data_IF_191483770977
#
_entry.id   IF_191483770977
#
_cell.length_a   1.000
_cell.length_b   1.000
_cell.length_c   1.000
_cell.angle_alpha   90.00
_cell.angle_beta   90.00
_cell.angle_gamma   90.00
#
_symmetry.space_group_name_H-M   'P 1'
#
loop_
_entity.id
_entity.type
_entity.pdbx_description
1 polymer ?
#
# COMPACT_ATOMS: atom_id res chain seq x y z
N UNK A 1 -0.96 -19.13 -15.06
CA UNK A 1 0.08 -18.14 -15.07
C UNK A 1 1.28 -18.49 -13.94
N UNK A 2 2.47 -18.95 -14.26
CA UNK A 2 3.20 -19.57 -13.03
C UNK A 2 3.60 -18.86 -11.97
N UNK A 3 3.64 -18.81 -10.81
CA UNK A 3 4.22 -18.10 -9.80
C UNK A 3 5.94 -17.44 -9.57
N UNK A 4 6.06 -16.24 -9.77
CA UNK A 4 6.96 -15.73 -9.67
C UNK A 4 7.85 -16.07 -8.20
N UNK A 5 9.31 -16.29 -8.67
CA UNK A 5 10.20 -17.18 -7.13
C UNK A 5 10.92 -15.59 -7.52
N UNK A 6 11.67 -15.11 -8.35
CA UNK A 6 12.38 -13.89 -8.26
C UNK A 6 11.61 -12.80 -8.97
N UNK A 7 12.29 -11.69 -9.01
CA UNK A 7 12.09 -10.64 -9.72
C UNK A 7 13.03 -9.77 -10.12
N UNK A 8 13.64 -9.01 -11.36
CA UNK A 8 14.08 -8.50 -11.80
C UNK A 8 14.71 -7.55 -11.03
N UNK A 9 15.70 -6.64 -10.55
CA UNK A 9 15.66 -5.59 -9.79
C UNK A 9 15.59 -4.22 -10.76
N UNK A 10 15.72 -4.12 -12.19
CA UNK A 10 15.25 -2.89 -12.61
C UNK A 10 13.61 -3.09 -12.71
N UNK A 11 12.88 -4.32 -12.87
CA UNK A 11 11.92 -3.99 -12.47
C UNK A 11 11.43 -3.40 -11.18
N UNK A 12 11.99 -3.92 -9.89
CA UNK A 12 11.83 -3.53 -9.16
C UNK A 12 12.01 -2.29 -9.15
N UNK A 13 13.02 -1.55 -8.97
CA UNK A 13 13.25 -0.18 -9.11
C UNK A 13 12.36 0.66 -10.07
N UNK A 14 12.24 0.33 -11.38
CA UNK A 14 11.20 0.78 -12.44
C UNK A 14 9.51 0.85 -11.47
N UNK A 15 8.89 -0.59 -10.54
CA UNK A 15 8.17 0.07 -9.88
C UNK A 15 7.87 0.75 -8.58
N UNK A 16 9.24 0.85 -8.22
CA UNK A 16 9.27 1.96 -6.72
C UNK A 16 9.31 2.88 -7.23
N UNK A 17 10.28 3.33 -8.33
CA UNK A 17 10.15 5.06 -9.21
C UNK A 17 8.79 5.76 -9.80
N UNK A 18 7.67 4.62 -9.79
CA UNK A 18 6.68 4.72 -10.33
C UNK A 18 5.38 5.09 -9.17
N UNK A 19 5.96 4.49 -7.66
CA UNK A 19 5.11 4.78 -6.81
C UNK A 19 5.31 6.12 -5.89
N UNK A 20 6.68 6.10 -6.33
CA UNK A 20 7.12 7.46 -5.46
C UNK A 20 7.03 8.44 -6.51
N UNK A 21 6.88 8.58 -7.72
CA UNK A 21 5.92 9.67 -8.28
C UNK A 21 4.80 9.97 -7.64
N UNK A 22 3.66 8.83 -8.00
CA UNK A 22 2.48 8.82 -7.76
C UNK A 22 2.79 9.97 -6.39
N UNK A 23 3.24 9.68 -5.40
CA UNK A 23 3.24 10.25 -3.74
C UNK A 23 4.00 11.87 -3.68
N UNK A 24 5.21 11.45 -4.73
CA UNK A 24 5.76 13.21 -5.21
C UNK A 24 4.42 13.97 -6.48
N UNK A 25 3.32 13.82 -6.86
CA UNK A 25 2.68 14.18 -7.61
C UNK A 25 1.53 14.80 -6.57
N UNK A 26 0.96 14.08 -5.74
CA UNK A 26 -0.14 14.10 -4.44
C UNK A 26 0.39 15.07 -3.90
N UNK A 27 1.06 14.99 -3.39
CA UNK A 27 1.97 16.02 -2.53
C UNK A 27 1.50 17.64 -2.72
N UNK A 28 2.68 17.77 -4.42
CA UNK A 28 2.49 18.67 -5.22
C UNK A 28 1.01 19.38 -5.21
N UNK A 29 0.22 18.57 -5.90
CA UNK A 29 -1.72 18.78 -5.95
C UNK A 29 -2.01 19.27 -4.93
N UNK A 30 -2.02 18.31 -3.80
CA UNK A 30 -2.22 19.05 -2.20
C UNK A 30 -2.13 19.94 -2.06
N UNK A 31 -1.02 20.33 -2.00
CA UNK A 31 -0.08 21.65 -1.69
C UNK A 31 -0.73 22.86 -1.99
N UNK A 32 -0.61 22.76 -3.40
CA UNK A 32 -1.25 23.80 -5.01
C UNK A 32 -1.86 24.35 -4.32
N UNK A 33 -3.43 23.27 -3.88
CA UNK A 33 -4.97 23.36 -3.29
C UNK A 33 -4.36 23.95 -2.13
N UNK A 34 -4.06 23.76 -1.41
CA UNK A 34 -3.57 25.01 0.06
C UNK A 34 -3.23 26.28 -0.30
N UNK A 35 -2.60 26.30 -1.05
CA UNK A 35 -1.70 27.59 -1.36
C UNK A 35 -2.64 28.48 -1.84
N UNK A 36 -3.80 28.27 -2.71
CA UNK A 36 -4.67 29.06 -3.46
C UNK A 36 -6.04 28.75 -3.51
N UNK A 37 -6.56 28.11 -2.21
CA UNK A 37 -7.88 28.15 -2.04
C UNK A 37 -8.29 29.77 -1.52
N UNK A 38 -9.19 30.16 -2.11
CA UNK A 38 -9.51 31.56 -1.88
C UNK A 38 -10.46 31.56 -0.71
N UNK A 39 -11.44 30.31 -0.50
CA UNK A 39 -12.27 30.60 0.53
C UNK A 39 -12.58 29.03 1.42
N UNK A 40 -12.63 28.93 2.61
CA UNK A 40 -13.78 27.62 3.43
C UNK A 40 -12.22 26.30 3.23
N UNK A 41 -11.67 26.75 4.39
CA UNK A 41 -10.29 25.73 4.61
C UNK A 41 -10.72 24.23 4.83
N UNK A 42 -12.03 24.64 5.50
CA UNK A 42 -12.47 23.72 6.15
C UNK A 42 -13.35 22.30 4.60
N UNK A 43 -13.80 22.84 4.40
CA UNK A 43 -14.23 22.42 3.13
C UNK A 43 -13.28 21.66 2.11
N UNK A 44 -12.23 22.48 1.75
CA UNK A 44 -11.25 22.08 1.13
C UNK A 44 -10.44 20.84 1.73
N UNK A 45 -9.93 21.29 2.77
CA UNK A 45 -9.55 20.05 4.22
C UNK A 45 -10.53 18.20 4.00
N UNK A 46 -11.76 18.06 4.11
CA UNK A 46 -12.71 17.58 4.41
C UNK A 46 -12.18 16.65 2.70
N UNK A 47 -13.00 17.78 1.64
CA UNK A 47 -12.17 16.79 0.10
C UNK A 47 -10.93 16.65 0.47
N UNK A 48 -9.76 17.00 0.76
CA UNK A 48 -8.17 16.87 0.63
C UNK A 48 -8.15 15.37 0.95
N UNK A 49 -8.86 14.82 2.68
CA UNK A 49 -8.84 14.11 3.23
C UNK A 49 -9.47 12.39 2.64
N UNK A 50 -10.75 13.16 2.11
CA UNK A 50 -11.40 12.05 1.09
C UNK A 50 -10.83 11.24 0.28
N UNK A 51 -10.63 12.65 -0.31
CA UNK A 51 -9.15 12.06 -2.02
C UNK A 51 -7.95 11.50 -1.41
N UNK A 52 -7.89 11.65 -0.59
CA UNK A 52 -5.53 10.97 0.40
C UNK A 52 -6.15 9.46 0.45
N UNK A 53 -7.91 9.35 1.16
CA UNK A 53 -7.87 7.95 1.40
C UNK A 53 -8.43 7.42 0.62
N UNK A 54 -9.08 7.49 -0.44
CA UNK A 54 -9.62 7.08 -1.80
C UNK A 54 -8.13 6.70 -3.03
N UNK A 55 -7.21 7.88 -3.23
CA UNK A 55 -6.33 7.74 -3.68
C UNK A 55 -5.35 6.67 -3.16
N UNK A 56 -4.49 6.78 -2.19
CA UNK A 56 -4.15 5.60 -1.48
C UNK A 56 -4.22 4.58 -1.40
N UNK A 57 -5.94 4.09 -1.49
CA UNK A 57 -6.58 3.04 -1.26
C UNK A 57 -6.32 2.17 -2.78
N UNK A 58 -6.62 3.13 -3.93
CA UNK A 58 -6.02 2.40 -5.40
C UNK A 58 -4.79 2.57 -5.78
N UNK A 59 -3.66 2.86 -4.88
CA UNK A 59 -2.70 2.80 -5.02
C UNK A 59 -1.79 1.91 -4.21
N UNK A 60 -2.40 1.19 -3.58
CA UNK A 60 -2.38 0.02 -2.58
C UNK A 60 -2.99 -1.37 -3.41
N UNK A 61 -4.09 -1.35 -4.61
CA UNK A 61 -4.19 -2.30 -5.36
C UNK A 61 -3.29 -2.21 -6.71
N UNK A 62 -2.97 -1.13 -6.92
CA UNK A 62 -1.68 -0.95 -7.99
C UNK A 62 -0.21 -1.56 -7.63
N UNK A 63 0.35 -1.43 -6.78
CA UNK A 63 0.99 -2.32 -5.81
C UNK A 63 1.35 -3.19 -5.35
N UNK A 64 0.02 -4.32 -5.09
CA UNK A 64 -0.31 -5.52 -5.35
C UNK A 64 -0.23 -5.98 -6.59
N UNK A 65 -0.90 -5.12 -7.31
CA UNK A 65 -0.91 -5.84 -8.77
C UNK A 65 0.07 -6.03 -9.52
N UNK A 66 1.13 -5.16 -9.39
CA UNK A 66 2.55 -5.31 -9.99
C UNK A 66 3.21 -6.63 -9.99
N UNK A 67 3.35 -7.21 -8.63
CA UNK A 67 3.64 -8.05 -7.99
C UNK A 67 2.52 -9.53 -7.66
N UNK A 68 1.31 -9.43 -7.82
CA UNK A 68 0.48 -10.66 -7.93
C UNK A 68 0.85 -11.79 -7.54
N UNK A 69 1.70 -11.91 -8.64
CA UNK A 69 1.56 -13.25 -9.26
C UNK A 69 3.23 -13.74 -8.15
N UNK A 70 4.20 -13.17 -6.73
CA UNK A 70 4.87 -13.75 -6.01
C UNK A 70 3.86 -14.84 -5.82
N UNK A 71 4.75 -15.92 -5.61
CA UNK A 71 4.97 -16.98 -4.72
C UNK A 71 4.66 -17.22 -3.49
N UNK A 72 3.79 -17.87 -3.06
CA UNK A 72 3.37 -17.80 -1.96
C UNK A 72 4.39 -18.68 -0.96
N UNK A 73 5.01 -19.61 -1.41
CA UNK A 73 6.13 -19.99 -0.84
C UNK A 73 7.61 -19.37 -0.39
N UNK A 74 7.76 -18.58 -1.72
CA UNK A 74 9.15 -17.83 -0.77
C UNK A 74 8.49 -16.35 0.04
N UNK A 75 6.64 -15.72 -0.76
CA UNK A 75 6.71 -14.45 -0.12
C UNK A 75 5.81 -15.12 2.03
N UNK A 76 6.11 -15.74 1.96
CA UNK A 76 5.65 -16.43 3.52
C UNK A 76 4.29 -16.67 3.82
N UNK A 77 4.33 -16.25 5.34
CA UNK A 77 3.00 -15.85 5.69
C UNK A 77 3.15 -15.87 7.34
N UNK A 78 4.03 -15.22 7.53
CA UNK A 78 4.46 -15.11 8.94
C UNK A 78 4.44 -13.42 9.14
N UNK A 79 3.36 -12.88 8.66
CA UNK A 79 2.95 -11.20 8.99
C UNK A 79 3.91 -10.41 8.12
N UNK A 80 4.51 -10.64 7.46
CA UNK A 80 5.56 -9.40 6.86
C UNK A 80 4.69 -8.70 6.02
N UNK A 81 5.95 -7.35 5.50
CA UNK A 81 5.02 -6.45 4.95
C UNK A 81 4.53 -6.62 3.50
N UNK A 82 4.64 -7.41 2.44
CA UNK A 82 4.30 -8.30 1.54
C UNK A 82 2.98 -9.17 1.66
N UNK A 83 2.91 -9.84 2.73
CA UNK A 83 1.47 -10.27 3.89
C UNK A 83 0.16 -9.06 4.12
N UNK A 84 1.11 -7.78 4.98
CA UNK A 84 -0.20 -7.40 4.65
C UNK A 84 -0.63 -6.38 4.10
N UNK A 85 0.15 -6.13 2.87
CA UNK A 85 -0.45 -5.42 1.21
C UNK A 85 -1.24 -6.48 0.60
N UNK A 86 -0.82 -7.63 1.24
CA UNK A 86 -1.67 -8.71 0.57
C UNK A 86 -3.01 -8.95 1.34
N UNK A 87 -3.35 -8.61 2.20
CA UNK A 87 -4.52 -8.92 3.25
C UNK A 87 -5.13 -7.43 3.01
N UNK A 88 -4.09 -6.33 3.15
CA UNK A 88 -5.13 -5.39 2.63
C UNK A 88 -5.91 -5.33 1.37
N UNK A 89 -5.47 -5.40 0.36
CA UNK A 89 -6.08 -5.18 -0.98
C UNK A 89 -7.25 -6.02 -1.28
N UNK A 90 -6.92 -7.21 -0.57
CA UNK A 90 -8.15 -8.35 -0.53
C UNK A 90 -8.90 -7.42 0.36
N UNK A 91 -9.12 -7.29 1.26
CA UNK A 91 -9.86 -6.33 2.50
C UNK A 91 -10.89 -5.54 1.56
N UNK A 92 -9.94 -4.14 0.70
CA UNK A 92 -10.27 -3.18 -0.09
C UNK A 92 -11.26 -4.16 -1.25
N UNK A 93 -11.24 -5.50 -1.76
CA UNK A 93 -11.72 -5.88 -3.19
C UNK A 93 -12.84 -6.47 -2.52
N UNK A 94 -12.83 -7.13 -1.28
CA UNK A 94 -13.68 -8.57 -0.80
C UNK A 94 -14.48 -8.03 0.39
N UNK A 95 -14.22 -7.15 1.11
CA UNK A 95 -15.10 -6.86 2.64
C UNK A 95 -15.20 -4.98 2.71
N UNK A 96 -15.58 -4.54 1.52
CA UNK A 96 -15.74 -3.06 1.36
C UNK A 96 -14.83 -2.10 2.11
N UNK A 97 -13.53 -2.52 1.87
CA UNK A 97 -12.66 -1.07 2.64
C UNK A 97 -12.45 -1.90 4.19
N UNK A 98 -12.93 -2.66 4.84
CA UNK A 98 -12.52 -3.19 6.18
C UNK A 98 -11.66 -4.00 6.40
N UNK A 99 -10.69 -4.10 6.96
CA UNK A 99 -9.90 -5.07 7.29
C UNK A 99 -9.96 -6.64 7.79
N UNK A 100 -10.17 -7.58 7.51
CA UNK A 100 -10.28 -8.57 7.70
C UNK A 100 -9.51 -9.48 8.29
N UNK A 101 -9.97 -10.60 9.36
CA UNK A 101 -8.97 -11.39 9.67
C UNK A 101 -8.44 -12.36 8.39
N UNK A 102 -7.60 -12.93 8.18
CA UNK A 102 -7.27 -13.89 7.19
C UNK A 102 -6.64 -15.13 8.12
N UNK A 103 -6.98 -16.16 8.39
CA UNK A 103 -6.26 -17.40 9.54
C UNK A 103 -5.09 -18.23 8.84
N UNK A 104 -5.18 -17.69 7.27
CA UNK A 104 -3.77 -18.38 6.61
C UNK A 104 -2.77 -17.28 7.11
N UNK A 105 -2.64 -15.60 6.84
CA UNK A 105 -1.69 -14.49 7.27
C UNK A 105 -2.19 -13.87 8.36
N UNK A 106 -2.20 -14.24 9.58
CA UNK A 106 -2.24 -13.72 10.90
C UNK A 106 -1.38 -12.07 10.91
N UNK A 107 -2.36 -11.25 11.07
CA UNK A 107 -1.56 -10.05 11.15
C UNK A 107 -1.68 -9.84 12.67
N UNK A 108 -0.44 -9.43 13.19
CA UNK A 108 0.21 -8.79 14.19
C UNK A 108 0.33 -7.71 14.22
N UNK A 109 -0.86 -6.69 14.71
CA UNK A 109 -0.57 -5.30 15.17
C UNK A 109 0.41 -4.10 15.72
N UNK A 110 0.96 -5.52 16.75
CA UNK A 110 2.32 -4.91 17.14
C UNK A 110 3.71 -5.02 16.29
N UNK A 111 3.47 -5.97 15.52
CA UNK A 111 4.78 -5.78 14.37
C UNK A 111 4.09 -5.58 12.65
N UNK A 112 2.89 -5.85 12.58
CA UNK A 112 2.29 -4.81 11.44
C UNK A 112 2.52 -3.44 10.97
N UNK A 113 3.10 -3.18 9.56
CA UNK A 113 3.69 -1.59 9.47
C UNK A 113 2.68 -0.80 9.81
N UNK A 114 1.46 -0.85 9.29
CA UNK A 114 -0.09 0.28 9.50
C UNK A 114 -0.47 -0.50 11.50
N UNK A 115 0.19 -1.22 11.93
CA UNK A 115 -0.61 -1.49 13.27
C UNK A 115 -2.14 -1.54 13.13
N UNK A 116 -2.69 -1.62 11.43
CA UNK A 116 -4.24 -1.49 11.28
C UNK A 116 -4.79 -2.52 12.72
N UNK A 117 -5.97 -2.82 13.16
CA UNK A 117 -7.00 -4.07 13.62
C UNK A 117 -8.10 -4.47 12.56
N UNK A 118 -8.35 -5.65 12.81
CA UNK A 118 -9.15 -6.47 12.06
C UNK A 118 -10.82 -5.53 12.90
N UNK A 119 -11.64 -5.48 11.50
CA UNK A 119 -12.45 -4.70 11.92
C UNK A 119 -12.58 -3.45 11.60
N UNK A 120 -11.45 -2.88 11.63
CA UNK A 120 -10.42 -1.36 11.31
C UNK A 120 -10.78 -0.89 9.81
N UNK A 121 -11.37 0.37 9.89
CA UNK A 121 -11.29 0.63 8.04
C UNK A 121 -10.28 1.20 7.23
N UNK A 122 -9.85 0.80 6.00
CA UNK A 122 -8.92 0.86 5.41
C UNK A 122 -8.88 2.17 5.18
N UNK A 123 -8.22 3.55 5.26
CA UNK A 123 -8.27 4.76 4.95
C UNK A 123 -6.56 5.28 5.19
N UNK A 124 -5.86 4.84 4.13
CA UNK A 124 -4.72 5.24 3.89
C UNK A 124 -4.28 6.59 3.28
N UNK A 125 -3.27 7.34 4.71
CA UNK A 125 -2.72 8.83 4.23
C UNK A 125 -2.00 8.76 2.94
N UNK A 126 -1.11 9.32 2.82
CA UNK A 126 0.00 9.58 1.69
C UNK A 126 1.25 9.01 2.76
N UNK A 127 1.28 9.37 4.39
CA UNK A 127 2.48 9.04 4.87
C UNK A 127 2.72 7.24 5.66
N UNK A 128 1.11 7.07 5.67
CA UNK A 128 0.89 5.32 6.00
C UNK A 128 1.29 4.88 4.48
N UNK A 129 0.99 4.90 3.77
CA UNK A 129 1.25 4.60 2.17
C UNK A 129 2.81 4.78 1.80
N UNK A 130 3.32 5.48 2.08
CA UNK A 130 5.17 5.64 1.80
C UNK A 130 5.11 4.70 2.90
N UNK A 131 4.97 4.51 4.12
CA UNK A 131 5.85 3.45 5.38
C UNK A 131 5.68 2.18 4.77
N UNK A 132 3.79 2.17 4.28
CA UNK A 132 3.73 0.19 3.53
C UNK A 132 4.83 0.09 2.59
N UNK A 133 4.36 0.57 1.67
CA UNK A 133 5.46 1.06 0.26
C UNK A 133 6.82 0.72 0.18
N UNK A 134 7.50 1.41 1.10
CA UNK A 134 8.93 1.19 1.35
C UNK A 134 9.33 -0.04 2.01
N UNK A 135 8.39 -0.41 3.36
CA UNK A 135 8.40 -1.92 4.14
C UNK A 135 8.40 -2.67 2.71
N UNK A 136 7.47 -2.79 2.32
CA UNK A 136 6.74 -3.80 0.86
C UNK A 136 7.94 -4.03 0.23
N UNK A 137 8.43 -2.76 -0.27
CA UNK A 137 9.71 -3.41 -1.33
C UNK A 137 10.53 -3.51 -0.79
N UNK A 138 11.05 -3.24 0.50
CA UNK A 138 12.50 -3.87 1.11
C UNK A 138 12.05 -5.33 1.04
N UNK A 139 11.36 -5.44 1.69
CA UNK A 139 10.94 -7.32 1.90
C UNK A 139 11.06 -7.70 0.95
N UNK A 140 9.81 -7.05 -0.59
CA UNK A 140 10.43 -8.04 -1.48
C UNK A 140 11.49 -8.14 -1.95
N UNK A 141 12.86 -7.35 -2.20
CA UNK A 141 14.11 -7.22 -2.42
C UNK A 141 14.62 -8.71 -1.74
N UNK A 142 14.67 -8.58 -0.14
CA UNK A 142 15.07 -9.65 0.55
C UNK A 142 14.48 -11.07 0.38
N UNK A 143 13.26 -10.94 -0.52
CA UNK A 143 12.99 -12.34 -0.54
C UNK A 143 12.64 -13.24 -2.27
N UNK A 144 12.75 -12.03 -2.87
CA UNK A 144 12.45 -12.34 -4.39
C UNK A 144 13.60 -11.86 -5.08
N UNK A 145 14.93 -11.21 -4.56
CA UNK A 145 16.11 -11.62 -5.45
C UNK A 145 16.27 -11.79 -6.08
N UNK A 146 17.27 -12.64 -7.31
CA UNK A 146 18.03 -13.01 -7.28
C UNK A 146 18.95 -13.12 -6.32
N UNK A 147 19.58 -14.51 -5.76
CA UNK A 147 21.01 -14.38 -5.11
C UNK A 147 22.52 -14.47 -6.27
#
# INVERSE_FOLDING_TARGET
MLGMREYDGDYIDACRSRVETQTAMFREVAQAARDHGDADLSGLEGALESLESEYFNNMLLVLEGYFVHRLRGVEGKDGNALNEVRVLARSLMENGGTLMEDPQIPLDPERAVLGLKAGEPVRLTLQEYTRLSDAFFRELERRFSAT
#
